data_IF_252119920294
#
_entry.id   IF_252119920294
#
_cell.length_a   1.000
_cell.length_b   1.000
_cell.length_c   1.000
_cell.angle_alpha   90.00
_cell.angle_beta   90.00
_cell.angle_gamma   90.00
#
_symmetry.space_group_name_H-M   'P 1'
#
loop_
_entity.id
_entity.type
_entity.pdbx_description
1 polymer ?
#
# COMPACT_ATOMS: atom_id res chain seq x y z
N UNK A 1 -5.52 -37.26 26.42
CA UNK A 1 -5.90 -37.00 25.27
C UNK A 1 -7.27 -36.43 25.21
N UNK A 2 -8.31 -36.82 26.07
CA UNK A 2 -9.77 -36.18 25.66
C UNK A 2 -9.65 -34.83 26.14
N UNK A 3 -8.65 -33.55 26.51
CA UNK A 3 -8.87 -32.22 26.85
C UNK A 3 -8.84 -31.48 25.51
N UNK A 4 -7.67 -32.14 24.53
CA UNK A 4 -7.57 -31.27 23.83
C UNK A 4 -9.05 -31.17 22.09
N UNK A 5 -9.33 -32.35 22.21
CA UNK A 5 -10.61 -32.45 21.53
C UNK A 5 -11.78 -31.53 21.64
N UNK A 6 -11.73 -31.01 23.18
CA UNK A 6 -12.74 -30.54 23.46
C UNK A 6 -12.40 -28.83 23.18
N UNK A 7 -11.53 -28.82 23.63
CA UNK A 7 -10.72 -27.07 23.35
C UNK A 7 -10.85 -26.70 21.55
N UNK A 8 -10.70 -27.75 20.75
CA UNK A 8 -10.74 -27.79 19.05
C UNK A 8 -12.67 -27.09 18.94
N UNK A 9 -13.64 -28.08 19.46
CA UNK A 9 -14.59 -28.04 18.96
C UNK A 9 -15.11 -26.52 19.66
N UNK A 10 -14.84 -26.24 20.73
CA UNK A 10 -15.08 -24.86 21.17
C UNK A 10 -14.37 -23.92 20.33
N UNK A 11 -13.20 -24.00 20.23
CA UNK A 11 -12.89 -23.25 18.97
C UNK A 11 -13.64 -22.82 17.63
N UNK A 12 -14.08 -24.11 17.54
CA UNK A 12 -14.49 -24.17 15.98
C UNK A 12 -15.94 -23.53 15.87
N UNK A 13 -16.52 -23.62 17.44
CA UNK A 13 -18.27 -22.79 17.71
C UNK A 13 -17.80 -21.52 17.58
N UNK A 14 -17.18 -21.04 18.07
CA UNK A 14 -16.75 -19.34 18.41
C UNK A 14 -16.33 -18.74 16.86
N UNK A 15 -16.21 -19.33 16.09
CA UNK A 15 -15.79 -19.13 15.12
C UNK A 15 -16.72 -18.86 13.92
N UNK A 16 -17.95 -19.73 13.79
CA UNK A 16 -19.76 -19.79 13.01
C UNK A 16 -19.63 -18.70 12.68
N UNK A 17 -19.64 -17.77 14.05
CA UNK A 17 -20.43 -16.49 13.65
C UNK A 17 -19.70 -15.40 12.34
N UNK A 18 -18.40 -15.61 12.68
CA UNK A 18 -17.59 -14.80 12.30
C UNK A 18 -17.24 -15.58 10.38
N UNK A 19 -17.77 -16.74 10.15
CA UNK A 19 -17.68 -17.21 8.90
C UNK A 19 -18.05 -16.54 7.82
N UNK A 20 -19.52 -15.96 8.38
CA UNK A 20 -19.76 -15.28 6.97
C UNK A 20 -19.45 -13.87 6.52
N UNK A 21 -19.18 -13.38 8.02
CA UNK A 21 -18.27 -11.73 7.07
C UNK A 21 -17.08 -12.19 6.91
N UNK A 22 -16.25 -13.41 7.25
CA UNK A 22 -14.96 -13.52 6.63
C UNK A 22 -14.75 -13.93 5.47
N UNK A 23 -16.25 -14.73 4.49
CA UNK A 23 -15.82 -15.27 3.75
C UNK A 23 -16.89 -13.99 1.97
N UNK A 24 -17.75 -13.13 3.01
CA UNK A 24 -17.74 -11.93 2.54
C UNK A 24 -16.91 -10.87 2.09
N UNK A 25 -15.90 -11.10 2.86
CA UNK A 25 -14.87 -10.28 3.22
C UNK A 25 -13.66 -10.31 1.83
N UNK A 26 -13.54 -11.95 1.93
CA UNK A 26 -12.53 -13.23 1.42
C UNK A 26 -13.07 -12.40 -0.37
N UNK A 27 -14.72 -12.86 -0.57
CA UNK A 27 -15.56 -12.48 -1.93
C UNK A 27 -15.20 -10.99 -2.60
N UNK A 28 -15.12 -10.17 -1.71
CA UNK A 28 -14.92 -8.51 -2.30
C UNK A 28 -13.54 -8.35 -2.09
N UNK A 29 -12.61 -8.71 -1.44
CA UNK A 29 -11.16 -8.82 -1.54
C UNK A 29 -10.49 -9.96 -2.89
N UNK A 30 -11.21 -10.74 -3.24
CA UNK A 30 -11.21 -11.51 -4.56
C UNK A 30 -11.18 -10.88 -5.68
N UNK A 31 -12.20 -9.76 -5.93
CA UNK A 31 -12.26 -9.22 -6.99
C UNK A 31 -11.14 -8.34 -7.20
N UNK A 32 -10.11 -7.65 -6.31
CA UNK A 32 -8.78 -6.93 -6.72
C UNK A 32 -7.94 -7.91 -7.21
N UNK A 33 -7.10 -7.28 -8.60
CA UNK A 33 -6.30 -8.35 -9.06
C UNK A 33 -5.12 -8.18 -7.92
N UNK A 34 -4.40 -9.41 -7.90
CA UNK A 34 -2.99 -9.32 -6.75
C UNK A 34 -2.11 -8.36 -6.24
N UNK A 35 -1.82 -7.93 -7.61
CA UNK A 35 -0.74 -6.90 -7.37
C UNK A 35 -1.32 -6.18 -6.86
N UNK A 36 -2.63 -5.20 -7.20
CA UNK A 36 -3.28 -4.13 -6.26
C UNK A 36 -3.82 -4.31 -4.81
N UNK A 37 -3.77 -5.51 -3.94
CA UNK A 37 -3.81 -5.87 -3.23
C UNK A 37 -1.90 -5.82 -2.41
N UNK A 38 -1.34 -6.60 -3.02
CA UNK A 38 0.20 -6.01 -2.69
C UNK A 38 0.25 -4.83 -2.53
N UNK A 39 -0.05 -4.09 -3.38
CA UNK A 39 0.35 -2.45 -3.28
C UNK A 39 -0.39 -1.51 -1.95
N UNK A 40 -1.70 -2.45 -1.68
CA UNK A 40 -2.35 -1.47 -0.93
C UNK A 40 -2.00 -2.21 0.43
N UNK A 41 -1.39 -3.19 0.77
CA UNK A 41 -0.52 -3.25 1.73
C UNK A 41 0.60 -3.00 1.95
N UNK A 42 1.76 -2.91 1.03
CA UNK A 42 2.60 -2.03 1.19
C UNK A 42 2.42 -0.64 1.25
N UNK A 43 1.81 0.28 1.19
CA UNK A 43 1.14 0.95 1.48
C UNK A 43 0.50 1.33 3.07
N UNK A 44 0.05 0.26 3.38
CA UNK A 44 -0.58 0.25 4.99
C UNK A 44 0.32 0.02 6.20
N UNK A 45 1.72 -0.58 5.65
CA UNK A 45 2.96 -0.78 6.61
C UNK A 45 3.65 -0.15 6.22
N UNK A 46 4.00 1.03 5.22
CA UNK A 46 4.43 1.93 4.91
C UNK A 46 4.16 3.13 6.08
N UNK A 47 2.87 3.55 6.49
CA UNK A 47 2.53 4.38 7.43
C UNK A 47 2.96 4.14 9.02
N UNK A 48 3.11 2.56 9.47
CA UNK A 48 4.30 2.27 10.51
C UNK A 48 5.74 2.48 10.64
N UNK A 49 6.07 2.26 9.33
CA UNK A 49 7.46 2.15 9.37
C UNK A 49 8.47 3.40 8.62
N UNK A 50 7.42 4.44 8.06
CA UNK A 50 8.65 5.53 7.39
C UNK A 50 7.67 6.57 8.49
N UNK A 51 8.84 7.60 7.88
CA UNK A 51 8.42 8.96 9.51
C UNK A 51 7.35 9.62 8.78
N UNK A 52 6.55 10.49 9.48
CA UNK A 52 5.53 11.53 9.29
C UNK A 52 5.62 11.44 7.86
N UNK A 53 4.53 12.37 7.37
CA UNK A 53 4.64 12.90 5.70
C UNK A 53 5.30 14.41 5.92
N UNK A 54 5.93 14.37 4.63
CA UNK A 54 6.63 15.90 4.02
C UNK A 54 5.91 16.93 4.12
N UNK A 55 5.97 17.88 5.60
CA UNK A 55 5.50 19.25 5.07
C UNK A 55 6.60 20.34 4.03
N UNK A 56 6.41 20.95 3.12
CA UNK A 56 7.59 21.24 2.63
C UNK A 56 7.63 22.72 2.94
N UNK A 57 6.26 23.28 3.53
CA UNK A 57 6.55 24.52 4.68
C UNK A 57 7.50 24.42 5.33
N UNK A 58 7.69 23.41 6.20
CA UNK A 58 8.56 23.16 7.23
C UNK A 58 9.90 22.80 7.01
N UNK A 59 10.25 22.31 5.84
CA UNK A 59 11.71 21.73 5.05
C UNK A 59 11.83 22.80 4.77
N UNK A 60 11.08 23.88 3.81
CA UNK A 60 12.06 25.55 3.55
C UNK A 60 12.19 26.79 5.06
N UNK A 61 11.04 26.28 5.88
CA UNK A 61 11.36 27.44 6.73
C UNK A 61 11.20 28.59 6.79
N UNK A 62 10.80 29.52 7.79
CA UNK A 62 10.15 30.54 7.85
C UNK A 62 10.24 31.97 6.48
N UNK A 63 11.07 31.29 5.85
CA UNK A 63 11.35 32.33 4.31
C UNK A 63 10.11 31.66 3.50
N UNK A 64 9.30 30.58 4.22
CA UNK A 64 7.97 29.89 2.68
C UNK A 64 7.41 30.95 2.24
N UNK A 65 6.79 31.51 3.40
CA UNK A 65 5.69 32.70 3.12
C UNK A 65 6.07 33.81 2.17
N UNK A 66 7.16 33.98 1.94
CA UNK A 66 8.14 35.38 1.48
C UNK A 66 8.18 34.88 -0.23
N UNK A 67 7.91 33.88 -0.39
CA UNK A 67 8.76 33.68 -1.67
C UNK A 67 7.40 32.65 -2.67
N UNK A 68 6.40 31.78 -1.66
CA UNK A 68 5.41 30.91 -2.01
C UNK A 68 4.36 31.52 -1.45
N UNK A 69 3.07 31.39 -2.38
CA UNK A 69 2.11 31.21 -1.88
C UNK A 69 0.82 30.32 -2.35
N UNK A 70 0.29 29.49 -0.79
CA UNK A 70 0.10 28.12 -1.86
C UNK A 70 -2.04 28.38 -1.84
N UNK A 71 -2.16 27.93 -2.82
CA UNK A 71 -3.27 27.88 -3.41
C UNK A 71 -4.37 26.85 -2.25
N UNK A 72 -3.75 26.06 -1.77
CA UNK A 72 -4.47 24.50 -1.32
C UNK A 72 -2.95 24.01 0.04
N UNK A 73 -2.97 24.62 1.35
CA UNK A 73 -1.98 23.99 2.17
C UNK A 73 -1.86 22.51 2.06
N UNK A 74 -3.36 22.03 2.04
CA UNK A 74 -3.04 20.04 1.81
C UNK A 74 -2.09 20.04 0.69
N UNK A 75 -1.67 20.45 0.05
CA UNK A 75 -0.89 20.24 -1.16
C UNK A 75 0.59 20.55 -1.13
N UNK A 76 0.77 20.79 0.37
CA UNK A 76 2.27 21.29 0.91
C UNK A 76 2.48 19.84 1.30
N UNK A 77 1.86 19.09 2.06
CA UNK A 77 2.03 17.71 2.76
C UNK A 77 2.06 16.63 1.52
N UNK A 78 3.36 16.15 1.45
CA UNK A 78 3.60 14.96 0.50
C UNK A 78 3.54 13.31 1.29
N UNK A 79 2.97 12.61 1.12
CA UNK A 79 3.11 10.97 2.23
C UNK A 79 4.81 10.85 1.92
N UNK A 80 5.24 10.45 2.54
CA UNK A 80 6.20 9.79 2.81
C UNK A 80 6.66 9.05 2.35
N UNK A 81 5.96 8.08 1.83
CA UNK A 81 5.74 7.23 0.85
C UNK A 81 6.37 7.58 -0.57
N UNK A 82 5.91 8.31 -1.05
CA UNK A 82 5.93 8.79 -2.58
C UNK A 82 7.08 9.68 -2.51
N UNK A 83 7.80 10.31 -1.77
CA UNK A 83 8.85 10.82 -1.43
C UNK A 83 10.08 9.88 -2.26
N UNK A 84 11.60 10.48 -2.43
CA UNK A 84 12.36 10.05 -2.91
C UNK A 84 12.97 8.94 -2.16
N UNK A 85 12.80 9.51 -0.44
CA UNK A 85 13.53 8.88 0.82
C UNK A 85 12.30 7.44 0.61
N UNK A 86 11.19 7.85 0.44
CA UNK A 86 9.93 6.63 0.51
C UNK A 86 10.66 5.73 -0.45
N UNK A 87 11.03 6.11 -1.68
CA UNK A 87 11.11 4.96 -2.82
C UNK A 87 12.73 4.42 -2.33
N UNK A 88 14.10 5.02 -1.77
CA UNK A 88 14.69 4.05 -1.90
C UNK A 88 15.05 3.62 -0.47
N UNK A 89 14.39 4.15 0.55
CA UNK A 89 14.83 3.21 2.09
C UNK A 89 13.55 2.28 2.15
N UNK A 90 12.63 1.97 1.90
CA UNK A 90 11.25 1.33 1.88
C UNK A 90 10.70 0.97 0.52
N UNK A 91 10.02 1.42 -0.56
CA UNK A 91 9.50 0.43 -1.74
C UNK A 91 10.54 -0.79 -2.46
N UNK A 92 11.73 0.03 -2.89
CA UNK A 92 12.51 -0.22 -3.45
C UNK A 92 13.01 -2.02 -2.40
N UNK A 93 13.32 -2.08 -0.98
CA UNK A 93 14.02 -2.87 -0.37
C UNK A 93 12.74 -3.94 0.09
N UNK A 94 11.09 -2.96 0.17
CA UNK A 94 10.39 -4.22 0.66
C UNK A 94 9.39 -4.75 -0.62
N UNK A 95 9.50 -4.30 -1.77
CA UNK A 95 8.66 -5.24 -3.10
C UNK A 95 9.03 -6.63 -2.93
N UNK A 96 10.72 -6.99 -2.83
CA UNK A 96 10.59 -8.53 -3.11
C UNK A 96 10.12 -9.03 -1.85
N UNK A 97 10.19 -8.71 -0.65
CA UNK A 97 9.51 -9.45 0.43
C UNK A 97 8.38 -9.35 0.35
N UNK A 98 7.67 -8.80 -0.31
CA UNK A 98 6.03 -8.33 0.00
C UNK A 98 5.24 -9.25 -1.16
N UNK A 99 6.30 -9.45 -2.01
CA UNK A 99 5.45 -10.46 -3.29
C UNK A 99 5.60 -11.89 -2.39
N UNK A 100 6.22 -12.27 -2.05
CA UNK A 100 6.48 -13.43 -0.86
C UNK A 100 5.56 -13.49 -0.19
N UNK A 101 4.90 -11.88 0.37
CA UNK A 101 4.41 -12.62 2.11
C UNK A 101 2.91 -12.32 1.16
N UNK A 102 2.86 -11.96 0.31
CA UNK A 102 1.38 -12.15 -0.78
C UNK A 102 0.88 -13.05 -1.12
N UNK A 103 1.81 -14.27 -1.46
CA UNK A 103 1.76 -15.74 -1.77
C UNK A 103 0.71 -16.53 -0.86
N UNK A 104 0.94 -15.88 0.82
CA UNK A 104 0.73 -16.31 1.94
C UNK A 104 -0.74 -15.41 1.81
N UNK A 105 -1.40 -14.94 1.50
CA UNK A 105 -2.27 -13.73 1.67
C UNK A 105 -3.16 -14.21 0.58
N UNK A 106 -3.04 -15.00 -0.68
CA UNK A 106 -3.58 -15.51 -1.32
C UNK A 106 -4.07 -16.73 -1.54
N UNK A 107 -3.43 -17.14 -0.38
CA UNK A 107 -4.19 -18.66 0.13
C UNK A 107 -5.05 -18.65 1.41
N UNK A 108 -4.69 -17.60 2.32
CA UNK A 108 -6.27 -16.64 3.44
C UNK A 108 -6.90 -16.46 2.54
N UNK A 109 -6.95 -15.68 1.30
CA UNK A 109 -8.19 -15.56 0.13
C UNK A 109 -9.03 -16.77 -0.16
N UNK A 110 -8.32 -18.18 -0.78
CA UNK A 110 -8.68 -19.13 -1.34
C UNK A 110 -8.58 -18.80 -2.96
N UNK A 111 -7.59 -17.57 -3.40
CA UNK A 111 -7.74 -17.65 -4.24
C UNK A 111 -6.53 -17.88 -5.34
N UNK A 112 -5.90 -19.11 -4.78
CA UNK A 112 -5.08 -19.94 -5.53
C UNK A 112 -5.12 -21.25 -4.73
N UNK A 113 -5.26 -22.85 -5.82
CA UNK A 113 -5.49 -23.88 -5.06
C UNK A 113 -3.45 -23.70 -5.12
N UNK A 114 -2.65 -23.62 -5.53
CA UNK A 114 -1.10 -23.53 -4.92
C UNK A 114 -0.32 -22.27 -4.71
N UNK A 115 0.59 -23.26 -3.45
CA UNK A 115 1.08 -22.14 -2.22
C UNK A 115 2.17 -21.18 -2.84
N UNK A 116 3.02 -21.47 -4.73
CA UNK A 116 3.84 -20.86 -4.86
C UNK A 116 3.37 -20.37 -6.60
N UNK A 117 3.71 -19.06 -6.21
CA UNK A 117 3.74 -18.22 -7.55
C UNK A 117 5.12 -18.73 -8.27
N UNK A 118 5.07 -18.67 -9.59
CA UNK A 118 6.32 -19.19 -10.89
C UNK A 118 7.17 -17.95 -10.61
N UNK A 119 8.33 -17.80 -10.94
CA UNK A 119 9.30 -16.51 -10.97
C UNK A 119 8.65 -15.68 -12.05
N UNK A 120 7.84 -16.14 -12.98
CA UNK A 120 7.67 -15.44 -14.24
C UNK A 120 5.93 -14.77 -13.79
N UNK A 121 5.35 -15.40 -12.88
CA UNK A 121 4.39 -14.54 -12.34
C UNK A 121 4.58 -13.69 -11.00
N UNK A 122 6.07 -13.91 -10.55
CA UNK A 122 6.25 -12.76 -9.55
C UNK A 122 7.16 -11.70 -10.19
N UNK A 123 7.59 -12.06 -11.49
CA UNK A 123 8.41 -11.00 -12.36
C UNK A 123 7.50 -10.22 -12.95
N UNK A 124 5.99 -10.73 -13.18
CA UNK A 124 4.68 -9.95 -13.81
C UNK A 124 4.18 -8.99 -12.81
N UNK A 125 3.87 -9.31 -11.67
CA UNK A 125 3.42 -8.70 -10.38
C UNK A 125 4.40 -7.52 -10.23
N UNK A 126 5.87 -7.62 -9.85
CA UNK A 126 6.82 -7.07 -9.53
C UNK A 126 6.56 -5.90 -11.08
N UNK A 127 6.37 -6.17 -11.86
CA UNK A 127 6.14 -5.06 -12.95
C UNK A 127 5.03 -4.35 -12.83
N UNK A 128 4.31 -4.84 -12.76
CA UNK A 128 2.79 -4.16 -12.42
C UNK A 128 2.80 -3.25 -11.07
N UNK A 129 3.45 -3.60 -10.11
CA UNK A 129 3.94 -3.02 -9.08
C UNK A 129 4.36 -1.91 -8.97
N UNK A 130 5.78 -1.52 -9.91
CA UNK A 130 6.49 -1.08 -10.33
C UNK A 130 5.89 0.07 -11.51
N UNK A 131 5.04 -0.28 -11.78
CA UNK A 131 4.28 0.84 -12.85
C UNK A 131 3.47 1.30 -12.31
N UNK A 132 2.46 1.01 -11.07
CA UNK A 132 1.72 1.44 -10.13
C UNK A 132 1.58 2.37 -9.35
N UNK A 133 3.08 2.13 -8.49
CA UNK A 133 3.88 3.13 -8.02
C UNK A 133 4.47 4.31 -8.83
N UNK A 134 4.92 4.51 -9.76
CA UNK A 134 5.25 5.40 -10.45
C UNK A 134 4.02 6.07 -11.06
N UNK A 135 3.07 5.36 -11.37
CA UNK A 135 1.80 6.17 -11.72
C UNK A 135 1.18 7.16 -10.77
N UNK A 136 0.97 6.55 -9.45
CA UNK A 136 0.97 7.11 -8.26
C UNK A 136 1.54 8.38 -7.91
N UNK A 137 3.16 8.28 -8.36
CA UNK A 137 4.64 9.00 -7.76
C UNK A 137 4.08 10.42 -8.82
N UNK A 138 3.88 10.41 -10.15
CA UNK A 138 3.71 11.37 -11.23
C UNK A 138 2.13 11.57 -10.85
N UNK A 139 1.44 10.87 -10.55
CA UNK A 139 -0.39 11.84 -10.40
C UNK A 139 -0.04 12.73 -9.42
N UNK A 140 0.61 12.30 -7.65
CA UNK A 140 1.12 13.10 -7.08
C UNK A 140 1.24 14.27 -7.64
N UNK A 141 2.70 14.04 -8.24
CA UNK A 141 3.33 15.17 -8.56
C UNK A 141 2.33 16.28 -9.58
N UNK A 142 1.87 15.54 -10.71
CA UNK A 142 1.35 16.85 -11.90
C UNK A 142 -0.18 17.28 -10.88
N UNK A 143 -0.69 16.26 -10.04
CA UNK A 143 -1.81 17.32 -9.55
C UNK A 143 -1.22 18.50 -8.99
N UNK A 144 0.02 19.04 -8.34
CA UNK A 144 0.67 19.67 -7.62
C UNK A 144 1.20 20.67 -9.45
N UNK A 145 1.71 20.42 -10.45
CA UNK A 145 1.36 21.18 -11.29
C UNK A 145 0.78 21.93 -12.24
N UNK A 146 -0.76 21.43 -11.82
CA UNK A 146 -1.50 21.80 -12.77
C UNK A 146 -1.98 22.89 -12.41
N UNK A 147 -1.69 23.42 -11.36
CA UNK A 147 -2.11 25.37 -11.40
C UNK A 147 -0.75 26.74 -11.77
N UNK A 148 0.49 25.66 -11.97
CA UNK A 148 1.52 26.98 -12.47
C UNK A 148 0.84 27.62 -13.55
N UNK A 149 -0.11 28.55 -13.30
CA UNK A 149 -0.37 29.63 -14.43
C UNK A 149 0.66 30.60 -14.41
N UNK A 150 1.63 30.49 -15.31
CA UNK A 150 2.74 31.15 -15.41
C UNK A 150 2.67 32.24 -15.88
N UNK A 151 2.50 33.55 -15.10
CA UNK A 151 2.15 34.94 -15.95
C UNK A 151 2.93 34.97 -16.97
N UNK A 152 2.25 35.55 -18.14
CA UNK A 152 3.19 36.04 -19.47
C UNK A 152 3.28 37.37 -19.32
N UNK A 153 4.79 37.51 -19.35
CA UNK A 153 5.29 38.61 -19.50
C UNK A 153 4.82 39.30 -20.76
#
# INVERSE_FOLDING_TARGET
MQSVRRATGDAISRWTPYDKPVVSAQKELSKLPVYQRVYQSLKTRALGVLPADLNLRDQVGPTFDQVFTSADDNKLVVPQFLTRYGLQSYFVKQRDELVELTAMDSWVLNLTRSVKYSDADRAEIQRQLTEQYISDYHRHLAGRDGQSEYPQF
#
